data_IF_320570798173
#
_entry.id   IF_320570798173
#
_cell.length_a   1.000
_cell.length_b   1.000
_cell.length_c   1.000
_cell.angle_alpha   90.00
_cell.angle_beta   90.00
_cell.angle_gamma   90.00
#
_symmetry.space_group_name_H-M   'P 1'
#
loop_
_entity.id
_entity.type
_entity.pdbx_description
1 polymer ?
#
# COMPACT_ATOMS: atom_id res chain seq x y z
N UNK A 1 10.98 -86.14 -28.62
CA UNK A 1 11.78 -85.69 -29.10
C UNK A 1 11.22 -83.56 -29.51
N UNK A 2 10.48 -83.40 -29.06
CA UNK A 2 9.77 -81.97 -29.34
C UNK A 2 10.06 -80.95 -28.24
N UNK A 3 11.10 -80.92 -27.60
CA UNK A 3 11.57 -79.74 -26.60
C UNK A 3 12.55 -78.53 -27.87
N UNK A 4 12.97 -79.18 -28.58
CA UNK A 4 14.51 -78.90 -29.02
C UNK A 4 13.69 -77.87 -30.23
N UNK A 5 12.84 -77.91 -30.98
CA UNK A 5 11.72 -77.35 -31.33
C UNK A 5 11.53 -75.75 -31.26
N UNK A 6 10.60 -75.74 -29.67
CA UNK A 6 10.73 -74.31 -29.19
C UNK A 6 11.36 -73.64 -28.60
N UNK A 7 12.86 -73.97 -28.31
CA UNK A 7 13.94 -73.21 -27.88
C UNK A 7 14.90 -72.47 -29.72
N UNK A 8 14.78 -73.28 -30.44
CA UNK A 8 15.32 -73.01 -31.84
C UNK A 8 13.98 -71.43 -32.03
N UNK A 9 12.74 -71.79 -32.29
CA UNK A 9 12.11 -70.50 -32.80
C UNK A 9 12.09 -69.11 -31.74
N UNK A 10 12.64 -69.45 -30.47
CA UNK A 10 12.70 -67.93 -29.61
C UNK A 10 13.93 -67.41 -29.73
N UNK A 11 14.95 -68.28 -30.41
CA UNK A 11 16.28 -67.29 -30.44
C UNK A 11 16.42 -67.20 -32.18
N UNK A 12 15.28 -67.59 -33.27
CA UNK A 12 15.22 -66.66 -34.34
C UNK A 12 13.51 -65.61 -34.50
N UNK A 13 13.79 -65.21 -33.15
CA UNK A 13 12.77 -63.99 -33.07
C UNK A 13 13.77 -62.69 -32.90
N UNK A 14 13.82 -62.53 -33.92
CA UNK A 14 14.70 -60.76 -33.85
C UNK A 14 14.16 -59.93 -33.39
N UNK A 15 14.74 -59.56 -32.41
CA UNK A 15 13.99 -58.57 -30.96
C UNK A 15 12.86 -57.32 -31.91
N UNK A 16 11.89 -57.44 -31.28
CA UNK A 16 11.07 -56.50 -31.39
C UNK A 16 11.40 -54.85 -31.16
N UNK A 17 13.19 -54.66 -30.73
CA UNK A 17 13.73 -53.36 -30.41
C UNK A 17 13.74 -53.09 -31.76
N UNK A 18 13.61 -53.74 -32.91
CA UNK A 18 13.67 -53.07 -34.45
C UNK A 18 12.43 -52.73 -34.84
N UNK A 19 11.60 -52.28 -33.72
CA UNK A 19 10.63 -51.34 -34.55
C UNK A 19 11.30 -49.79 -34.55
N UNK A 20 11.69 -49.09 -36.00
CA UNK A 20 12.35 -47.83 -35.82
C UNK A 20 11.37 -46.93 -34.59
N UNK A 21 11.95 -46.52 -33.58
CA UNK A 21 11.14 -45.86 -32.55
C UNK A 21 10.65 -45.08 -33.24
N UNK A 22 9.44 -44.83 -33.64
CA UNK A 22 8.39 -43.57 -34.17
C UNK A 22 9.06 -42.34 -33.53
N UNK A 23 10.14 -41.70 -33.48
CA UNK A 23 10.48 -41.00 -32.73
C UNK A 23 9.60 -39.64 -32.92
N UNK A 24 8.38 -39.58 -32.41
CA UNK A 24 7.50 -38.54 -32.71
C UNK A 24 6.64 -39.29 -34.26
N UNK A 25 5.33 -39.71 -33.72
CA UNK A 25 4.93 -39.16 -34.89
C UNK A 25 4.39 -38.09 -35.45
N UNK A 26 3.76 -37.27 -36.45
CA UNK A 26 4.06 -36.07 -37.05
C UNK A 26 2.88 -35.20 -35.59
N UNK A 27 1.79 -35.72 -35.20
CA UNK A 27 1.27 -35.10 -33.80
C UNK A 27 1.75 -34.85 -32.56
N UNK A 28 2.98 -35.23 -32.83
CA UNK A 28 3.86 -34.91 -31.16
C UNK A 28 5.02 -33.66 -31.72
N UNK A 29 4.95 -33.65 -32.98
CA UNK A 29 5.80 -32.06 -33.34
C UNK A 29 5.39 -31.02 -33.18
N UNK A 30 3.74 -31.39 -33.20
CA UNK A 30 2.96 -30.09 -33.49
C UNK A 30 2.55 -29.44 -31.39
N UNK A 31 2.29 -30.39 -31.06
CA UNK A 31 2.16 -30.73 -29.13
C UNK A 31 3.14 -30.18 -28.58
N UNK A 32 4.63 -30.33 -28.53
CA UNK A 32 6.09 -30.19 -28.76
C UNK A 32 6.36 -28.57 -29.45
N UNK A 33 5.48 -27.67 -30.16
CA UNK A 33 5.79 -26.97 -30.77
C UNK A 33 4.89 -25.77 -30.40
N UNK A 34 3.40 -26.23 -29.84
CA UNK A 34 2.40 -25.36 -28.86
C UNK A 34 3.04 -25.33 -27.31
N UNK A 35 3.39 -26.21 -27.12
CA UNK A 35 3.96 -26.35 -25.85
C UNK A 35 5.45 -24.70 -25.92
N UNK A 36 6.06 -25.26 -26.73
CA UNK A 36 7.44 -24.32 -26.83
C UNK A 36 6.75 -22.94 -27.14
N UNK A 37 5.71 -22.44 -27.95
CA UNK A 37 5.89 -21.16 -27.95
C UNK A 37 4.58 -20.91 -27.13
N UNK A 38 3.77 -21.68 -26.16
CA UNK A 38 3.63 -21.04 -25.30
C UNK A 38 4.39 -20.33 -23.80
N UNK A 39 5.31 -21.46 -23.71
CA UNK A 39 6.58 -21.13 -22.89
C UNK A 39 7.20 -19.83 -23.43
N UNK A 40 6.77 -19.86 -24.59
CA UNK A 40 8.17 -18.53 -25.32
C UNK A 40 7.28 -17.20 -24.77
N UNK A 41 5.97 -17.26 -25.11
CA UNK A 41 4.97 -16.40 -24.82
C UNK A 41 5.22 -16.11 -22.64
N UNK A 42 5.02 -17.11 -22.32
CA UNK A 42 5.27 -16.55 -20.83
C UNK A 42 6.15 -15.91 -20.19
N UNK A 43 7.32 -16.40 -20.36
CA UNK A 43 8.88 -15.93 -20.76
C UNK A 43 9.13 -14.77 -20.78
N UNK A 44 8.56 -14.25 -22.55
CA UNK A 44 8.04 -13.15 -23.15
C UNK A 44 7.70 -11.62 -22.01
N UNK A 45 6.27 -12.54 -21.62
CA UNK A 45 5.57 -11.52 -20.50
C UNK A 45 6.10 -11.49 -19.28
N UNK A 46 6.84 -12.41 -18.55
CA UNK A 46 7.35 -12.67 -17.42
C UNK A 46 8.66 -11.59 -17.35
N UNK A 47 9.24 -11.30 -18.62
CA UNK A 47 10.64 -10.12 -18.79
C UNK A 47 10.09 -8.90 -19.15
N UNK A 48 8.45 -8.60 -19.67
CA UNK A 48 8.44 -7.47 -20.45
C UNK A 48 6.68 -7.05 -19.65
N UNK A 49 6.43 -7.07 -18.67
CA UNK A 49 4.95 -7.18 -18.19
C UNK A 49 5.47 -6.61 -16.54
N UNK A 50 4.70 -5.57 -16.62
CA UNK A 50 4.71 -4.79 -15.25
C UNK A 50 3.31 -5.35 -14.31
N UNK A 51 3.92 -5.89 -13.42
CA UNK A 51 2.66 -6.03 -12.34
C UNK A 51 2.43 -5.21 -11.84
N UNK A 52 1.86 -3.91 -11.86
CA UNK A 52 1.86 -2.64 -11.23
C UNK A 52 0.68 -2.84 -9.67
N UNK A 53 1.45 -3.14 -8.69
CA UNK A 53 0.99 -3.48 -7.42
C UNK A 53 0.35 -2.09 -6.74
N UNK A 54 -0.85 -1.51 -7.10
CA UNK A 54 -1.40 -0.30 -6.27
C UNK A 54 -1.72 -0.63 -5.22
N UNK A 55 -1.58 -0.30 -4.03
CA UNK A 55 -1.68 -0.10 -2.61
C UNK A 55 -2.53 1.13 -2.31
N UNK A 56 -3.81 0.99 -1.67
CA UNK A 56 -4.32 1.78 -1.05
C UNK A 56 -4.09 2.25 0.49
N UNK A 57 -3.53 3.06 0.55
CA UNK A 57 -2.68 3.35 1.90
C UNK A 57 -4.15 4.24 2.14
N UNK A 58 -4.69 4.60 3.50
CA UNK A 58 -5.34 5.87 4.00
C UNK A 58 -3.92 6.93 3.87
N UNK A 59 -4.22 7.93 3.44
CA UNK A 59 -3.24 9.70 3.57
C UNK A 59 -4.06 10.22 4.13
N UNK A 60 -3.99 11.35 5.02
CA UNK A 60 -4.84 12.97 5.35
C UNK A 60 -4.15 13.22 4.33
N UNK A 61 -4.69 14.49 3.92
CA UNK A 61 -4.08 15.59 2.84
C UNK A 61 -3.76 16.93 4.27
N UNK A 62 -2.17 16.78 4.00
CA UNK A 62 -2.30 17.80 5.19
C UNK A 62 -1.66 18.79 4.30
N UNK A 63 -1.66 19.87 4.69
CA UNK A 63 -0.86 21.28 4.35
C UNK A 63 0.83 21.41 3.99
N UNK A 64 1.21 21.78 3.73
CA UNK A 64 2.69 21.90 2.83
C UNK A 64 3.49 22.42 4.56
N UNK A 65 2.84 23.22 4.91
CA UNK A 65 3.46 24.21 6.23
C UNK A 65 3.40 23.19 7.43
N UNK A 66 3.06 22.06 7.22
CA UNK A 66 2.30 21.29 8.65
C UNK A 66 1.52 21.69 9.73
N UNK A 67 1.13 21.24 11.09
CA UNK A 67 -0.10 21.37 11.42
C UNK A 67 0.77 22.05 13.13
N UNK A 68 0.66 23.00 13.07
CA UNK A 68 1.07 22.90 14.77
C UNK A 68 -0.50 23.50 15.87
N UNK A 69 0.16 22.33 16.70
CA UNK A 69 -0.95 22.14 18.09
C UNK A 69 -0.33 24.03 19.12
N UNK A 70 -1.63 24.73 19.17
CA UNK A 70 -1.17 25.86 19.55
C UNK A 70 -2.20 25.11 21.05
N UNK A 71 -1.58 24.97 22.31
CA UNK A 71 -1.59 24.47 23.89
C UNK A 71 -1.76 25.58 24.52
N UNK A 72 -2.48 26.06 25.42
CA UNK A 72 -2.70 26.74 26.43
C UNK A 72 -1.55 27.06 27.44
N UNK A 73 -0.74 27.88 27.79
CA UNK A 73 0.25 28.00 28.36
C UNK A 73 -0.23 28.10 30.10
N UNK A 74 -1.65 28.80 30.33
CA UNK A 74 -2.30 28.53 31.67
C UNK A 74 -3.68 27.67 31.91
N UNK A 75 -3.46 27.54 33.13
CA UNK A 75 -5.15 27.00 33.52
C UNK A 75 -5.94 27.92 33.64
N UNK A 76 -6.93 28.15 33.09
CA UNK A 76 -8.30 28.71 33.24
C UNK A 76 -9.48 28.75 32.52
N UNK A 77 -10.07 29.48 32.91
CA UNK A 77 -11.67 29.50 32.14
C UNK A 77 -11.12 30.52 30.92
N UNK A 78 -11.98 30.16 29.74
CA UNK A 78 -12.20 30.73 28.54
C UNK A 78 -13.35 31.99 28.73
N UNK A 79 -12.70 32.97 28.44
CA UNK A 79 -13.78 34.53 28.31
C UNK A 79 -14.26 34.98 27.33
N UNK A 80 -13.40 34.74 25.99
CA UNK A 80 -13.22 35.20 24.54
C UNK A 80 -12.82 34.65 24.31
N UNK A 81 -13.29 34.59 22.79
CA UNK A 81 -12.88 33.15 21.81
C UNK A 81 -13.22 34.72 20.26
N UNK A 82 -11.95 34.62 19.91
CA UNK A 82 -11.99 35.69 18.93
C UNK A 82 -11.20 35.18 17.07
N UNK A 83 -11.25 34.28 17.39
CA UNK A 83 -10.84 32.84 15.77
C UNK A 83 -11.59 31.95 15.50
N UNK A 84 -12.47 31.74 14.56
CA UNK A 84 -13.21 30.44 14.52
C UNK A 84 -12.32 29.49 13.49
N UNK A 85 -13.01 28.27 13.31
CA UNK A 85 -12.63 27.28 12.68
C UNK A 85 -12.65 27.78 11.02
N UNK A 86 -11.55 27.65 10.44
CA UNK A 86 -11.28 28.05 8.78
C UNK A 86 -10.51 29.32 9.12
N UNK A 87 -10.72 30.46 9.74
CA UNK A 87 -10.00 31.63 9.51
C UNK A 87 -8.58 31.59 9.62
N UNK A 88 -7.99 32.15 8.58
CA UNK A 88 -6.94 32.78 8.59
C UNK A 88 -6.06 33.71 9.10
N UNK A 89 -5.06 33.33 10.26
CA UNK A 89 -4.88 34.58 11.80
C UNK A 89 -3.18 34.79 10.85
N UNK A 90 -2.62 36.29 11.21
CA UNK A 90 -1.38 36.56 11.54
C UNK A 90 -0.49 36.49 12.23
N UNK A 91 0.66 36.01 12.45
CA UNK A 91 1.58 35.94 13.72
C UNK A 91 1.05 36.86 14.51
N UNK A 92 0.39 36.52 16.25
CA UNK A 92 0.79 37.36 16.65
C UNK A 92 -0.66 37.91 16.77
N UNK A 93 -2.01 37.41 16.23
CA UNK A 93 -3.08 37.76 16.24
C UNK A 93 -3.92 37.08 17.39
N UNK A 94 -5.30 37.87 18.15
CA UNK A 94 -5.23 37.34 19.15
C UNK A 94 -6.55 36.00 18.89
N UNK A 95 -6.35 34.82 19.78
CA UNK A 95 -7.34 33.92 19.57
C UNK A 95 -8.56 33.52 20.32
N UNK A 96 -7.61 33.97 21.65
CA UNK A 96 -8.85 33.73 23.12
C UNK A 96 -8.15 34.39 23.61
N UNK A 97 -9.34 35.15 24.81
CA UNK A 97 -8.64 35.63 26.01
C UNK A 97 -9.12 34.21 27.15
N UNK A 98 -8.22 34.19 28.15
CA UNK A 98 -8.48 32.87 29.46
C UNK A 98 -8.12 34.00 30.42
N UNK A 99 -9.48 33.90 31.45
CA UNK A 99 -9.54 34.19 32.84
C UNK A 99 -8.66 33.54 33.83
N UNK A 100 -7.54 33.04 34.37
CA UNK A 100 -6.96 33.08 35.35
C UNK A 100 -7.18 32.94 36.29
N UNK A 101 -6.80 32.91 38.04
CA UNK A 101 -7.07 33.10 39.29
C UNK A 101 -6.58 34.75 39.68
N UNK A 102 -5.45 34.73 39.18
CA UNK A 102 -5.05 36.39 39.33
C UNK A 102 -5.18 36.86 37.72
N UNK A 103 -5.61 37.37 36.71
CA UNK A 103 -5.38 37.89 35.86
C UNK A 103 -6.27 37.28 34.42
N UNK A 104 -6.78 37.83 33.56
CA UNK A 104 -6.78 37.39 32.43
C UNK A 104 -5.97 37.78 31.43
N UNK A 105 -5.57 36.54 30.49
CA UNK A 105 -4.51 36.79 29.36
C UNK A 105 -5.10 36.30 28.62
N UNK A 106 -4.44 37.00 26.95
CA UNK A 106 -4.83 36.81 25.96
C UNK A 106 -3.67 36.19 25.66
N UNK A 107 -4.07 34.70 24.57
CA UNK A 107 -3.45 33.95 23.98
C UNK A 107 -3.39 34.09 22.69
N UNK A 108 -2.12 34.66 22.00
CA UNK A 108 -2.00 35.08 20.30
C UNK A 108 -1.57 33.91 19.31
N UNK A 109 -1.35 33.88 18.03
CA UNK A 109 -1.08 33.21 17.61
C UNK A 109 0.93 32.91 17.30
N UNK A 110 1.34 31.93 17.21
CA UNK A 110 2.41 32.37 17.32
C UNK A 110 2.92 32.17 15.69
N UNK A 111 2.40 31.46 14.74
CA UNK A 111 2.65 31.65 13.26
C UNK A 111 1.76 32.22 12.65
N UNK A 112 1.63 32.99 11.38
CA UNK A 112 0.78 32.98 10.38
C UNK A 112 -0.05 32.25 9.94
N UNK A 113 -1.09 31.49 9.89
CA UNK A 113 -1.87 30.11 9.54
C UNK A 113 -3.22 29.95 9.54
N UNK A 114 -3.83 29.26 9.24
CA UNK A 114 -5.35 28.96 9.36
C UNK A 114 -5.62 27.96 10.38
N UNK A 115 -6.55 28.54 11.04
CA UNK A 115 -7.29 27.85 12.20
C UNK A 115 -8.24 26.34 11.60
N UNK A 116 -7.43 25.00 11.86
CA UNK A 116 -8.33 24.13 11.21
C UNK A 116 -9.35 23.67 12.69
N UNK A 117 -8.81 23.30 13.56
CA UNK A 117 -9.53 23.11 14.57
C UNK A 117 -9.27 23.61 16.13
N UNK A 118 -10.47 24.58 16.99
CA UNK A 118 -11.00 25.14 17.97
C UNK A 118 -11.17 24.34 18.43
N UNK A 119 -10.67 23.45 19.86
CA UNK A 119 -11.03 22.60 21.07
C UNK A 119 -11.78 23.00 22.37
N UNK A 120 -11.48 24.58 22.07
CA UNK A 120 -11.38 25.75 23.18
C UNK A 120 -13.05 26.63 22.68
N UNK A 121 -13.67 26.18 23.74
CA UNK A 121 -15.14 27.28 23.46
C UNK A 121 -14.75 27.98 24.59
N UNK A 122 -16.14 29.26 24.43
CA UNK A 122 -16.35 29.83 25.51
C UNK A 122 -16.87 29.90 26.40
N UNK A 123 -16.23 29.75 28.14
CA UNK A 123 -16.50 29.37 29.12
C UNK A 123 -16.15 28.08 29.35
N UNK A 124 -15.39 27.05 28.87
CA UNK A 124 -14.66 26.11 28.64
C UNK A 124 -13.55 26.45 29.97
N UNK A 125 -13.24 25.49 30.70
CA UNK A 125 -11.93 25.56 31.07
C UNK A 125 -10.66 24.47 30.77
N UNK A 126 -10.22 25.32 30.47
CA UNK A 126 -8.77 24.83 30.47
C UNK A 126 -7.56 24.27 31.36
N UNK A 127 -6.66 23.71 31.02
CA UNK A 127 -5.66 22.98 31.97
C UNK A 127 -4.43 23.33 30.43
N UNK A 128 -3.08 24.22 31.34
CA UNK A 128 -2.08 23.91 31.14
C UNK A 128 -1.85 22.49 30.08
N UNK A 129 -1.00 23.12 28.77
CA UNK A 129 -0.59 21.81 28.01
C UNK A 129 -2.18 21.43 27.43
N UNK A 130 -3.67 21.51 27.26
CA UNK A 130 -4.28 21.30 26.52
C UNK A 130 -4.84 22.09 25.70
#
# INVERSE_FOLDING_TARGET
MQFRQKALAKVQSPEELDIPVRLARPQGWFVLAVTAAIMAVACFWAVTGTVSSTMNAPGILTHAAGNYLLQSPVAGQVTAVFASEGDTLRSGAPLLSIRTDRRTETIRTVAAGRVTTLMAKIGAVVTTGA
#
